data_IF_365237431004
#
_entry.id   IF_365237431004
#
_cell.length_a   1.000
_cell.length_b   1.000
_cell.length_c   1.000
_cell.angle_alpha   90.00
_cell.angle_beta   90.00
_cell.angle_gamma   90.00
#
_symmetry.space_group_name_H-M   'P 1'
#
loop_
_entity.id
_entity.type
_entity.pdbx_description
1 polymer ?
#
# COMPACT_ATOMS: atom_id res chain seq x y z
N UNK A 1 -18.90 52.43 41.08
CA UNK A 1 -18.15 51.56 42.59
C UNK A 1 -18.08 50.43 42.55
N UNK A 2 -17.07 49.54 42.93
CA UNK A 2 -16.65 47.94 42.96
C UNK A 2 -16.76 47.72 41.49
N UNK A 3 -15.77 46.33 41.61
CA UNK A 3 -14.32 45.94 42.19
C UNK A 3 -13.83 45.03 41.13
N UNK A 4 -12.67 44.98 41.11
CA UNK A 4 -11.95 44.16 40.26
C UNK A 4 -12.34 42.43 40.07
N UNK A 5 -12.52 41.43 39.50
CA UNK A 5 -12.61 40.27 39.09
C UNK A 5 -11.40 39.75 37.70
N UNK A 6 -10.13 38.84 38.35
CA UNK A 6 -9.23 38.24 37.96
C UNK A 6 -9.50 37.06 36.87
N UNK A 7 -8.78 37.37 35.80
CA UNK A 7 -8.59 36.18 34.80
C UNK A 7 -9.60 35.43 34.00
N UNK A 8 -9.81 35.98 32.52
CA UNK A 8 -10.93 35.44 31.99
C UNK A 8 -10.48 34.54 30.99
N UNK A 9 -10.59 33.54 30.95
CA UNK A 9 -10.69 32.00 30.32
C UNK A 9 -11.40 32.32 29.17
N UNK A 10 -11.36 31.74 28.19
CA UNK A 10 -11.82 31.74 26.45
C UNK A 10 -12.81 30.19 26.32
N UNK A 11 -14.21 30.40 26.03
CA UNK A 11 -14.61 29.12 26.07
C UNK A 11 -15.34 29.06 24.84
N UNK A 12 -15.85 27.44 24.03
CA UNK A 12 -16.10 26.75 22.98
C UNK A 12 -17.62 26.53 22.59
N UNK A 13 -18.93 26.80 21.73
CA UNK A 13 -19.93 26.26 21.30
C UNK A 13 -20.42 24.87 21.31
N UNK A 14 -21.29 24.37 21.81
CA UNK A 14 -21.81 22.63 21.75
C UNK A 14 -22.40 22.59 20.13
N UNK A 15 -22.57 24.02 19.77
CA UNK A 15 -23.62 24.02 18.22
C UNK A 15 -23.18 25.68 17.84
N UNK A 16 -22.76 25.99 16.59
CA UNK A 16 -22.89 27.18 16.17
C UNK A 16 -24.36 27.56 15.40
N UNK A 17 -25.09 27.88 16.14
CA UNK A 17 -26.50 28.33 15.29
C UNK A 17 -26.23 29.60 14.17
N UNK A 18 -25.59 30.42 14.38
CA UNK A 18 -24.45 31.06 13.32
C UNK A 18 -23.54 31.63 13.20
N UNK A 19 -22.67 31.11 12.51
CA UNK A 19 -21.57 31.78 12.26
C UNK A 19 -20.97 33.34 11.84
N UNK A 20 -22.42 33.90 11.74
CA UNK A 20 -21.80 35.61 11.59
C UNK A 20 -22.73 36.13 12.62
N UNK A 21 -22.99 35.59 13.83
CA UNK A 21 -23.33 36.00 15.26
C UNK A 21 -22.22 37.12 15.61
N UNK A 22 -22.88 38.72 15.98
CA UNK A 22 -21.74 39.21 16.74
C UNK A 22 -21.74 38.96 18.15
N UNK A 23 -22.41 37.45 18.62
CA UNK A 23 -22.66 37.42 20.12
C UNK A 23 -22.12 35.64 19.82
N UNK A 24 -21.61 35.60 20.99
CA UNK A 24 -21.04 34.12 21.15
C UNK A 24 -22.33 33.60 21.72
N UNK A 25 -22.85 32.27 21.69
CA UNK A 25 -24.03 31.62 22.85
C UNK A 25 -23.65 31.38 23.49
N UNK A 26 -24.04 32.26 25.09
CA UNK A 26 -23.75 31.84 26.35
C UNK A 26 -24.49 30.64 26.69
N UNK A 27 -25.43 29.91 26.48
CA UNK A 27 -25.94 28.73 27.15
C UNK A 27 -25.65 27.75 27.20
N UNK A 28 -24.12 27.44 26.60
CA UNK A 28 -23.67 26.10 26.91
C UNK A 28 -22.23 25.93 28.10
N UNK A 29 -22.47 25.24 28.89
CA UNK A 29 -21.66 25.19 29.71
C UNK A 29 -20.42 24.16 29.67
N UNK A 30 -19.33 24.48 29.69
CA UNK A 30 -17.95 24.04 29.83
C UNK A 30 -17.10 23.86 30.55
N UNK A 31 -15.86 22.55 30.75
CA UNK A 31 -15.26 22.32 32.14
C UNK A 31 -14.13 23.20 31.39
N UNK A 32 -13.17 23.14 32.66
CA UNK A 32 -11.73 23.66 32.54
C UNK A 32 -10.48 23.31 30.81
N UNK A 33 -10.23 24.25 30.74
CA UNK A 33 -9.21 23.84 30.00
C UNK A 33 -7.88 22.63 29.88
N UNK A 34 -7.95 21.54 29.29
CA UNK A 34 -7.24 20.63 29.27
C UNK A 34 -5.54 21.44 28.52
N UNK A 35 -4.81 21.23 28.87
CA UNK A 35 -3.45 21.56 28.62
C UNK A 35 -2.54 20.60 28.26
N UNK A 36 -2.54 20.40 26.78
CA UNK A 36 -1.99 19.23 26.07
C UNK A 36 -0.13 19.69 26.27
N UNK A 37 0.71 18.81 27.21
CA UNK A 37 1.89 19.17 27.36
C UNK A 37 3.07 18.69 26.54
N UNK A 38 2.52 17.40 25.54
CA UNK A 38 3.33 16.93 24.30
C UNK A 38 2.62 16.15 23.31
N UNK A 39 1.71 15.29 23.64
CA UNK A 39 0.92 14.50 22.72
C UNK A 39 -0.64 14.71 23.17
N UNK A 40 -1.84 14.44 21.97
CA UNK A 40 -3.02 14.39 21.68
C UNK A 40 -3.75 12.81 22.27
N UNK A 41 -4.37 12.50 22.93
CA UNK A 41 -4.58 11.08 23.04
C UNK A 41 -6.34 11.35 22.07
N UNK A 42 -6.34 10.57 21.07
CA UNK A 42 -7.58 9.91 20.81
C UNK A 42 -9.01 10.15 21.40
N UNK A 43 -8.88 9.93 22.85
CA UNK A 43 -9.77 9.86 23.75
C UNK A 43 -11.05 10.61 24.21
N UNK A 44 -10.43 12.43 23.97
CA UNK A 44 -11.79 13.03 24.52
C UNK A 44 -11.40 14.55 23.53
N UNK A 45 -11.94 13.87 22.51
CA UNK A 45 -12.67 15.29 21.95
C UNK A 45 -13.77 15.04 20.47
N UNK A 46 -14.48 16.25 20.09
CA UNK A 46 -15.76 16.30 19.39
C UNK A 46 -16.19 15.16 18.42
N UNK A 47 -14.61 15.24 17.42
CA UNK A 47 -14.81 14.12 16.19
C UNK A 47 -15.36 12.72 17.24
N UNK A 48 -15.24 11.90 18.27
CA UNK A 48 -15.85 10.84 18.88
C UNK A 48 -16.95 10.39 18.81
N UNK A 49 -18.15 11.47 19.18
CA UNK A 49 -19.45 11.33 19.09
C UNK A 49 -19.64 11.61 18.05
N UNK A 50 -19.66 12.19 16.88
CA UNK A 50 -20.29 11.79 15.37
C UNK A 50 -19.88 10.30 14.92
N UNK A 51 -18.58 9.42 14.83
CA UNK A 51 -18.35 9.26 14.34
C UNK A 51 -19.13 7.51 15.34
N UNK A 52 -19.45 7.40 17.21
CA UNK A 52 -19.72 6.80 16.99
C UNK A 52 -21.77 7.25 17.21
N UNK A 53 -22.04 8.12 16.52
CA UNK A 53 -23.23 8.14 16.01
C UNK A 53 -23.47 7.74 14.31
N UNK A 54 -22.67 7.26 13.66
CA UNK A 54 -22.19 6.75 12.51
C UNK A 54 -21.78 7.14 11.38
N UNK A 55 -21.56 9.10 11.56
CA UNK A 55 -21.42 9.81 10.50
C UNK A 55 -19.47 9.80 10.23
N UNK A 56 -19.53 9.54 8.92
CA UNK A 56 -17.50 10.43 8.59
C UNK A 56 -17.51 11.30 9.02
N UNK A 57 -15.79 11.37 9.66
CA UNK A 57 -15.22 12.55 10.37
C UNK A 57 -14.38 12.95 9.47
N UNK A 58 -14.21 14.33 9.20
CA UNK A 58 -12.74 14.97 8.56
C UNK A 58 -12.39 15.83 9.54
N UNK A 59 -10.94 16.24 9.32
CA UNK A 59 -10.22 17.22 10.00
C UNK A 59 -9.31 17.93 9.09
N UNK A 60 -9.62 19.06 8.35
CA UNK A 60 -8.41 20.00 7.75
C UNK A 60 -8.32 20.86 8.29
N UNK A 61 -7.01 21.31 8.14
CA UNK A 61 -5.87 22.30 8.46
C UNK A 61 -5.35 23.23 7.38
N UNK A 62 -5.00 24.48 7.16
CA UNK A 62 -3.94 24.99 6.19
C UNK A 62 -3.19 24.55 6.34
N UNK A 63 -2.46 24.80 7.56
CA UNK A 63 -1.42 24.49 8.00
C UNK A 63 -1.00 22.82 8.69
N UNK A 64 -0.08 22.38 8.32
CA UNK A 64 0.74 20.70 8.77
C UNK A 64 1.60 21.46 9.67
N UNK A 65 2.42 22.52 9.53
CA UNK A 65 3.40 22.74 10.83
C UNK A 65 2.78 23.96 11.93
N UNK A 66 1.93 24.89 11.34
CA UNK A 66 1.62 25.70 12.12
C UNK A 66 -0.31 25.19 12.66
N UNK A 67 -0.40 24.24 12.44
CA UNK A 67 -2.02 23.45 12.54
C UNK A 67 -2.14 23.55 14.50
N UNK A 68 -3.57 23.71 15.02
CA UNK A 68 -4.44 24.12 16.04
C UNK A 68 -3.12 22.96 16.43
N UNK A 69 -3.01 21.64 16.68
CA UNK A 69 -2.88 20.64 17.23
C UNK A 69 -1.24 20.28 17.26
N UNK A 70 -0.28 20.97 16.39
CA UNK A 70 0.75 20.82 15.54
C UNK A 70 1.74 21.29 16.00
N UNK A 71 1.33 22.85 16.26
CA UNK A 71 2.03 24.11 16.17
C UNK A 71 2.92 23.87 17.46
N UNK A 72 4.46 23.45 17.86
CA UNK A 72 4.88 23.59 18.98
C UNK A 72 4.57 22.03 20.16
N UNK A 73 3.95 21.17 18.93
CA UNK A 73 3.26 20.10 19.76
C UNK A 73 3.38 18.65 18.99
N UNK A 74 3.56 17.62 19.42
CA UNK A 74 3.85 16.23 18.90
C UNK A 74 2.37 15.43 17.82
N UNK A 75 1.39 16.20 18.42
CA UNK A 75 -0.02 16.48 17.59
C UNK A 75 -0.43 15.04 18.24
N UNK A 76 -1.18 14.05 17.21
CA UNK A 76 -1.91 13.03 17.48
C UNK A 76 -1.34 11.76 17.99
N UNK A 77 -1.57 10.77 18.36
CA UNK A 77 -1.14 9.74 18.93
C UNK A 77 -1.07 9.07 17.56
N UNK A 78 -2.34 9.04 17.37
CA UNK A 78 -3.47 8.22 16.10
C UNK A 78 -4.22 9.12 15.35
N UNK A 79 -4.50 8.43 14.43
CA UNK A 79 -5.44 9.40 12.89
C UNK A 79 -6.83 9.99 14.17
N UNK A 80 -7.01 10.98 13.87
CA UNK A 80 -8.20 11.85 14.46
C UNK A 80 -9.23 11.56 13.90
N UNK A 81 -9.32 11.21 12.66
CA UNK A 81 -10.78 11.69 12.56
C UNK A 81 -10.57 10.38 10.71
N UNK A 82 -11.76 10.12 10.12
CA UNK A 82 -11.52 9.00 9.17
C UNK A 82 -10.92 9.58 7.46
N UNK A 83 -11.04 10.66 7.97
CA UNK A 83 -10.43 11.97 6.67
C UNK A 83 -9.19 12.61 7.57
N UNK A 84 -7.91 12.86 7.50
CA UNK A 84 -7.17 13.24 7.89
C UNK A 84 -6.03 14.18 7.07
N UNK A 85 -6.16 15.21 6.63
CA UNK A 85 -5.78 15.43 5.31
C UNK A 85 -3.92 16.26 5.65
N UNK A 86 -3.84 16.46 7.33
CA UNK A 86 -2.41 16.68 7.03
C UNK A 86 -0.98 16.25 6.89
N UNK A 87 -1.23 14.77 6.72
CA UNK A 87 -0.14 14.38 5.60
C UNK A 87 -0.04 14.95 4.19
N UNK A 88 -0.98 14.84 3.73
CA UNK A 88 -1.33 15.92 2.50
C UNK A 88 -0.30 17.14 2.48
N UNK A 89 -1.49 18.22 3.26
CA UNK A 89 -0.97 19.05 3.69
C UNK A 89 0.75 19.73 4.20
N UNK A 90 1.14 18.43 4.37
CA UNK A 90 2.80 18.42 5.35
C UNK A 90 3.56 18.18 3.84
N UNK A 91 3.33 17.34 2.67
CA UNK A 91 3.66 17.16 1.83
C UNK A 91 3.90 18.84 0.87
N UNK A 92 2.63 18.82 0.85
CA UNK A 92 2.30 20.50 0.30
C UNK A 92 3.33 21.54 0.47
N UNK A 93 3.92 21.49 2.14
CA UNK A 93 4.38 22.89 2.45
C UNK A 93 5.97 22.23 2.48
N UNK A 94 6.57 21.01 2.70
CA UNK A 94 7.64 20.50 2.39
C UNK A 94 7.87 20.65 0.94
N UNK A 95 7.41 20.16 0.20
CA UNK A 95 7.80 20.88 -1.34
C UNK A 95 7.27 21.87 -1.74
N UNK A 96 7.84 23.41 -1.38
CA UNK A 96 7.86 24.91 -1.63
C UNK A 96 7.72 25.16 -2.91
N UNK A 97 8.44 24.59 -4.46
CA UNK A 97 8.24 24.61 -5.31
C UNK A 97 6.96 24.19 -5.72
N UNK A 98 5.87 23.48 -5.52
CA UNK A 98 4.47 22.94 -5.57
C UNK A 98 4.04 24.04 -5.54
N UNK A 99 4.12 24.72 -4.00
CA UNK A 99 3.37 25.56 -3.94
C UNK A 99 3.27 27.24 -4.79
N UNK A 100 4.12 26.68 -6.12
CA UNK A 100 4.63 27.96 -6.15
C UNK A 100 4.57 27.41 -7.77
N UNK A 101 3.90 27.24 -8.57
CA UNK A 101 4.20 26.30 -9.99
C UNK A 101 4.82 26.63 -11.07
N UNK A 102 5.58 28.24 -11.12
CA UNK A 102 6.51 28.92 -11.76
C UNK A 102 8.22 28.57 -11.18
N UNK A 103 8.03 28.01 -9.99
CA UNK A 103 9.48 27.06 -9.28
C UNK A 103 9.82 26.01 -9.26
N UNK A 104 8.55 25.29 -10.24
CA UNK A 104 8.42 23.99 -10.37
C UNK A 104 9.65 23.99 -11.45
N UNK A 105 10.73 23.19 -11.12
CA UNK A 105 11.50 22.93 -12.80
C UNK A 105 12.12 21.07 -12.35
N UNK A 106 12.44 20.91 -13.76
CA UNK A 106 12.93 19.43 -13.82
C UNK A 106 14.06 19.07 -12.85
N UNK A 107 15.10 19.74 -12.37
CA UNK A 107 15.82 19.81 -11.20
C UNK A 107 15.59 19.51 -10.42
N UNK A 108 14.87 20.22 -9.16
CA UNK A 108 14.14 19.53 -8.21
C UNK A 108 13.27 18.32 -8.52
N UNK A 109 12.82 17.82 -9.49
CA UNK A 109 11.78 16.46 -9.54
C UNK A 109 13.04 15.29 -9.78
N UNK A 110 14.50 15.36 -10.21
CA UNK A 110 15.05 14.71 -10.62
C UNK A 110 15.65 14.16 -8.73
N UNK A 111 15.82 15.64 -8.49
CA UNK A 111 16.85 15.62 -6.95
C UNK A 111 15.44 14.40 -6.31
N UNK A 112 14.39 14.74 -6.27
CA UNK A 112 13.69 14.16 -5.10
C UNK A 112 13.45 12.39 -5.89
N UNK A 113 13.50 12.37 -7.22
CA UNK A 113 13.66 10.92 -7.43
C UNK A 113 14.70 10.42 -7.00
N UNK A 114 15.86 10.64 -7.00
CA UNK A 114 17.17 9.98 -6.59
C UNK A 114 17.14 9.55 -5.23
N UNK A 115 16.21 9.25 -4.35
CA UNK A 115 16.49 8.29 -3.46
C UNK A 115 15.18 7.45 -3.63
N UNK A 116 15.15 6.36 -3.13
CA UNK A 116 13.76 5.50 -3.20
C UNK A 116 12.71 5.85 -2.41
N UNK A 117 11.69 6.42 -3.39
CA UNK A 117 10.79 6.96 -3.31
C UNK A 117 9.18 6.10 -3.12
N UNK A 118 9.70 4.36 -3.27
CA UNK A 118 8.45 4.26 -3.68
C UNK A 118 8.58 2.86 -3.06
N UNK A 119 9.35 2.51 -1.40
CA UNK A 119 9.36 1.41 -0.73
C UNK A 119 7.80 1.13 0.04
N UNK A 120 6.80 1.85 0.14
CA UNK A 120 5.59 2.30 0.84
C UNK A 120 4.58 2.29 -0.52
N UNK A 121 3.04 2.21 0.50
CA UNK A 121 1.68 2.14 -0.76
C UNK A 121 1.32 3.25 -0.90
N UNK A 122 1.76 3.93 -0.31
CA UNK A 122 1.92 5.70 -0.99
C UNK A 122 3.48 5.96 -1.16
N UNK A 123 3.53 6.85 -2.80
CA UNK A 123 4.14 7.13 -3.70
C UNK A 123 3.17 8.95 -3.66
N UNK A 124 4.06 10.34 -3.07
CA UNK A 124 4.03 11.23 -3.38
C UNK A 124 3.25 11.73 -4.40
N UNK A 125 2.00 12.44 -4.65
CA UNK A 125 1.32 12.69 -5.91
C UNK A 125 1.96 13.61 -6.59
N UNK A 126 3.22 14.20 -6.21
CA UNK A 126 4.22 15.29 -6.39
C UNK A 126 5.52 14.19 -7.15
N UNK A 127 5.40 13.41 -7.02
CA UNK A 127 6.67 12.64 -7.67
C UNK A 127 6.13 11.60 -8.85
N UNK A 128 7.04 11.59 -9.93
CA UNK A 128 6.49 10.59 -10.79
C UNK A 128 6.14 9.36 -10.79
N UNK A 129 5.31 8.49 -11.55
CA UNK A 129 5.45 7.38 -11.24
C UNK A 129 6.41 6.88 -11.33
N UNK A 130 6.92 5.34 -10.70
CA UNK A 130 7.95 4.90 -10.67
C UNK A 130 7.96 3.52 -11.83
N UNK A 131 8.85 3.97 -12.57
CA UNK A 131 8.92 3.03 -13.81
C UNK A 131 8.46 1.24 -13.56
N UNK A 132 8.81 1.23 -12.35
CA UNK A 132 9.15 0.10 -11.49
C UNK A 132 7.75 -0.09 -10.25
N UNK A 133 6.26 0.55 -10.52
CA UNK A 133 5.71 0.69 -9.60
C UNK A 133 5.04 -0.66 -9.76
N UNK A 134 4.51 -1.43 -8.93
CA UNK A 134 3.84 -3.13 -8.33
C UNK A 134 2.56 -2.90 -8.24
N UNK A 135 1.91 -3.70 -8.64
CA UNK A 135 0.24 -3.57 -8.03
C UNK A 135 0.66 -4.12 -6.28
N UNK A 136 1.94 -4.72 -5.78
CA UNK A 136 1.89 -4.49 -4.49
C UNK A 136 2.13 -3.08 -3.47
N UNK A 137 2.69 -2.52 -4.19
CA UNK A 137 3.43 -0.99 -4.26
C UNK A 137 1.61 -0.06 -4.20
N UNK A 138 0.98 -0.18 -5.04
CA UNK A 138 -0.69 0.52 -4.95
C UNK A 138 -1.29 0.22 -4.30
N UNK A 139 -0.83 -1.11 -3.21
CA UNK A 139 -1.87 -1.38 -2.30
C UNK A 139 -2.93 -2.84 -3.17
N UNK A 140 -2.62 -2.81 -4.14
CA UNK A 140 -3.65 -3.87 -4.89
C UNK A 140 -2.94 -5.24 -4.85
N UNK A 141 -3.86 -6.45 -4.90
CA UNK A 141 -3.11 -7.56 -4.85
C UNK A 141 -2.96 -8.23 -6.54
N UNK A 142 -1.63 -8.89 -6.62
CA UNK A 142 -1.52 -9.48 -7.99
C UNK A 142 -2.76 -9.80 -8.71
N UNK A 143 -3.38 -10.36 -8.08
CA UNK A 143 -4.80 -11.13 -8.76
C UNK A 143 -5.72 -10.13 -9.20
N UNK A 144 -5.77 -9.10 -8.57
CA UNK A 144 -6.56 -7.47 -9.44
C UNK A 144 -5.80 -6.36 -10.29
N UNK A 145 -4.77 -6.71 -10.23
CA UNK A 145 -3.71 -5.75 -11.11
C UNK A 145 -4.10 -6.01 -12.69
N UNK A 146 -4.48 -4.40 -12.71
CA UNK A 146 -5.26 -4.29 -14.33
C UNK A 146 -3.83 -3.66 -15.16
N UNK A 147 -2.96 -3.21 -14.35
CA UNK A 147 -2.24 -2.27 -15.08
C UNK A 147 -1.20 -2.54 -15.98
N UNK A 148 -0.75 -3.93 -16.15
CA UNK A 148 0.44 -4.54 -17.15
C UNK A 148 -0.12 -4.47 -18.57
N UNK A 149 0.55 -3.77 -19.57
CA UNK A 149 0.28 -4.76 -20.70
C UNK A 149 1.17 -6.03 -21.14
N UNK A 150 0.80 -7.01 -21.32
CA UNK A 150 1.31 -7.91 -21.77
C UNK A 150 1.86 -8.64 -22.82
N UNK A 151 2.42 -8.95 -23.02
CA UNK A 151 3.10 -9.96 -24.18
C UNK A 151 3.05 -11.05 -24.06
N UNK A 152 2.72 -12.11 -24.91
CA UNK A 152 3.05 -12.86 -24.93
C UNK A 152 4.97 -13.57 -25.34
N UNK A 153 5.26 -14.90 -24.92
CA UNK A 153 6.59 -14.60 -25.19
C UNK A 153 6.94 -16.25 -25.95
N UNK A 154 7.68 -16.18 -26.80
CA UNK A 154 7.55 -17.87 -27.37
C UNK A 154 8.02 -18.72 -25.96
N UNK A 155 7.08 -20.01 -26.13
CA UNK A 155 7.53 -20.81 -25.12
C UNK A 155 9.06 -21.74 -25.50
N UNK A 156 9.41 -21.35 -26.64
CA UNK A 156 10.97 -21.75 -26.82
C UNK A 156 12.13 -20.61 -26.22
N UNK A 157 11.89 -19.77 -26.29
CA UNK A 157 13.23 -18.74 -25.62
C UNK A 157 13.41 -19.19 -24.54
N UNK A 158 14.88 -18.69 -24.46
CA UNK A 158 15.59 -19.12 -23.03
C UNK A 158 14.95 -18.64 -21.36
N UNK A 159 14.59 -17.12 -21.91
CA UNK A 159 13.73 -16.25 -20.61
C UNK A 159 12.12 -17.21 -20.43
N UNK A 160 11.52 -17.89 -21.12
CA UNK A 160 10.03 -18.73 -20.73
C UNK A 160 10.66 -19.75 -20.27
N UNK A 161 11.87 -20.69 -20.55
CA UNK A 161 12.30 -22.07 -19.96
C UNK A 161 12.89 -21.95 -18.65
N UNK A 162 13.86 -21.10 -18.72
CA UNK A 162 14.20 -20.48 -17.45
C UNK A 162 13.00 -20.00 -16.09
N UNK A 163 11.94 -19.19 -16.52
CA UNK A 163 11.01 -18.64 -15.70
C UNK A 163 10.39 -20.07 -15.31
N UNK A 164 9.64 -20.82 -16.29
CA UNK A 164 8.89 -22.14 -16.31
C UNK A 164 9.62 -23.34 -15.11
N UNK A 165 11.04 -23.51 -15.08
CA UNK A 165 11.92 -24.49 -14.24
C UNK A 165 12.53 -23.61 -12.71
N UNK A 166 12.30 -22.36 -12.69
CA UNK A 166 12.03 -21.54 -11.21
C UNK A 166 10.60 -21.60 -10.45
N UNK A 167 9.71 -21.62 -11.34
CA UNK A 167 8.36 -21.94 -11.05
C UNK A 167 8.49 -23.33 -10.73
N UNK A 168 8.53 -24.28 -11.07
CA UNK A 168 8.77 -25.74 -10.61
C UNK A 168 9.90 -25.89 -9.47
N UNK A 169 10.89 -25.41 -9.41
CA UNK A 169 11.88 -25.27 -8.93
C UNK A 169 11.18 -24.62 -7.30
N UNK A 170 10.68 -23.73 -7.39
CA UNK A 170 10.10 -23.10 -5.91
C UNK A 170 8.77 -23.98 -5.28
N UNK A 171 7.94 -24.67 -6.49
CA UNK A 171 6.95 -25.50 -5.71
C UNK A 171 7.58 -26.97 -5.59
N UNK A 172 8.78 -27.64 -5.84
CA UNK A 172 9.55 -28.38 -5.10
C UNK A 172 9.89 -28.44 -3.84
N UNK A 173 10.78 -26.84 -3.66
CA UNK A 173 11.19 -26.23 -2.54
C UNK A 173 10.09 -26.13 -1.40
N UNK A 174 8.86 -25.56 -1.84
CA UNK A 174 7.75 -25.69 -1.15
C UNK A 174 7.21 -27.03 -0.54
N UNK A 175 7.21 -28.29 -0.97
CA UNK A 175 7.25 -29.54 -1.24
C UNK A 175 8.21 -30.20 -0.11
N UNK A 176 9.45 -29.58 -0.40
CA UNK A 176 10.62 -30.10 0.39
C UNK A 176 10.14 -30.94 1.53
N UNK A 177 9.80 -30.06 2.77
CA UNK A 177 9.19 -30.80 4.10
C UNK A 177 7.98 -32.46 4.30
N UNK A 178 7.40 -32.06 2.91
CA UNK A 178 6.57 -33.14 2.60
C UNK A 178 6.93 -34.32 2.22
N UNK A 179 7.67 -35.26 2.37
CA UNK A 179 8.16 -36.26 1.39
C UNK A 179 7.22 -37.16 1.11
N UNK A 180 5.53 -37.21 1.85
CA UNK A 180 4.62 -37.99 1.17
C UNK A 180 4.52 -37.28 -0.38
N UNK A 181 4.54 -36.14 -0.63
CA UNK A 181 4.52 -35.45 -2.16
C UNK A 181 5.71 -36.16 -3.18
N UNK A 182 5.31 -36.71 -4.02
CA UNK A 182 6.28 -36.54 -5.06
C UNK A 182 7.00 -35.30 -5.78
N UNK A 183 8.46 -35.24 -6.12
CA UNK A 183 8.93 -34.44 -6.50
C UNK A 183 8.17 -34.24 -8.30
N UNK A 184 8.14 -33.09 -8.28
CA UNK A 184 7.00 -32.31 -9.27
C UNK A 184 8.03 -32.23 -10.60
N UNK A 185 8.30 -32.71 -12.15
CA UNK A 185 8.75 -32.16 -12.96
C UNK A 185 8.10 -31.55 -13.89
N UNK A 186 9.03 -30.60 -14.66
CA UNK A 186 8.51 -29.78 -15.89
C UNK A 186 8.05 -30.81 -16.83
N UNK A 187 7.03 -30.86 -17.80
CA UNK A 187 6.47 -31.50 -18.70
C UNK A 187 6.55 -30.40 -20.06
N UNK A 188 5.32 -29.66 -19.77
CA UNK A 188 5.34 -28.62 -20.75
C UNK A 188 5.21 -27.41 -20.10
N UNK A 189 5.82 -26.42 -21.07
CA UNK A 189 5.62 -25.13 -20.81
C UNK A 189 4.41 -24.39 -22.05
N UNK A 190 3.18 -23.94 -21.46
CA UNK A 190 1.68 -24.00 -22.23
C UNK A 190 2.03 -22.96 -22.57
N UNK A 191 2.05 -21.56 -21.23
CA UNK A 191 2.02 -20.11 -21.93
C UNK A 191 2.82 -19.51 -20.99
N UNK A 192 3.98 -18.39 -21.72
CA UNK A 192 4.65 -17.26 -20.73
C UNK A 192 4.39 -16.18 -21.44
N UNK A 193 4.00 -14.97 -20.28
CA UNK A 193 3.71 -13.99 -21.13
C UNK A 193 4.92 -12.56 -20.34
N UNK A 194 5.39 -11.98 -20.58
CA UNK A 194 6.05 -10.97 -20.13
C UNK A 194 5.34 -10.15 -19.91
N UNK A 195 5.06 -8.92 -18.24
CA UNK A 195 4.67 -8.11 -17.95
C UNK A 195 5.83 -6.62 -18.08
N UNK A 196 4.95 -6.17 -19.36
CA UNK A 196 5.57 -4.55 -19.47
C UNK A 196 5.56 -3.88 -18.15
N UNK A 197 6.45 -3.69 -17.43
CA UNK A 197 6.55 -2.76 -16.13
C UNK A 197 7.10 -1.44 -17.70
N UNK A 198 6.89 0.33 -16.73
CA UNK A 198 7.20 0.93 -17.73
C UNK A 198 9.04 1.06 -18.24
N UNK A 199 8.63 2.07 -19.18
CA UNK A 199 10.26 2.37 -19.90
C UNK A 199 11.34 2.88 -18.31
N UNK A 200 12.24 1.84 -17.73
CA UNK A 200 12.91 2.66 -16.97
C UNK A 200 14.06 4.03 -17.24
N UNK A 201 13.91 4.70 -16.57
CA UNK A 201 14.97 5.86 -16.66
C UNK A 201 16.43 5.21 -16.34
N UNK A 202 17.24 5.87 -16.80
CA UNK A 202 18.84 5.97 -16.94
C UNK A 202 19.35 4.54 -15.54
N UNK A 203 19.03 5.76 -14.50
CA UNK A 203 19.38 4.66 -13.54
C UNK A 203 18.62 4.35 -12.24
N UNK A 204 17.37 3.55 -13.16
CA UNK A 204 16.25 2.52 -12.31
C UNK A 204 16.59 1.57 -12.83
N UNK A 205 16.85 1.02 -11.51
CA UNK A 205 16.62 -0.55 -11.23
C UNK A 205 15.53 -1.22 -11.64
N UNK A 206 15.55 -1.54 -13.25
CA UNK A 206 14.44 -2.34 -13.33
C UNK A 206 14.03 -3.83 -13.28
N UNK A 207 13.40 -4.57 -13.26
CA UNK A 207 13.07 -6.05 -12.92
C UNK A 207 12.22 -6.10 -14.18
N UNK A 208 12.36 -7.48 -14.26
CA UNK A 208 10.75 -7.80 -15.47
C UNK A 208 9.97 -9.22 -14.66
N UNK A 209 9.23 -8.90 -15.15
CA UNK A 209 8.16 -9.94 -15.01
C UNK A 209 7.52 -10.75 -15.91
N UNK A 210 7.13 -12.16 -15.49
CA UNK A 210 7.05 -13.07 -16.23
C UNK A 210 5.82 -13.69 -15.77
N UNK A 211 4.62 -14.00 -16.20
CA UNK A 211 3.61 -14.87 -15.73
C UNK A 211 3.80 -16.30 -16.62
N UNK A 212 4.05 -17.45 -15.77
CA UNK A 212 4.31 -18.76 -16.51
C UNK A 212 3.26 -19.80 -16.15
N UNK A 213 2.48 -20.45 -16.92
CA UNK A 213 1.64 -21.32 -16.94
C UNK A 213 2.56 -22.62 -17.53
N UNK A 214 2.80 -23.62 -16.67
CA UNK A 214 3.11 -24.96 -16.77
C UNK A 214 2.69 -26.19 -16.71
N UNK A 215 2.54 -27.13 -16.98
CA UNK A 215 2.23 -29.12 -16.72
C UNK A 215 3.51 -29.51 -16.25
N UNK A 216 3.04 -30.13 -15.39
CA UNK A 216 4.13 -30.59 -14.80
C UNK A 216 3.89 -32.84 -14.57
N UNK A 217 4.72 -33.19 -13.99
CA UNK A 217 4.54 -34.74 -13.98
C UNK A 217 5.20 -34.80 -12.30
N UNK A 218 4.76 -35.92 -12.01
CA UNK A 218 3.32 -36.98 -11.96
C UNK A 218 2.16 -35.73 -11.80
N UNK A 219 0.74 -36.68 -11.95
CA UNK A 219 -0.02 -35.74 -11.80
C UNK A 219 -1.19 -34.72 -12.89
N UNK A 220 -0.15 -34.61 -13.98
CA UNK A 220 -0.40 -33.11 -14.71
C UNK A 220 -0.85 -32.27 -14.83
N UNK A 221 -0.53 -31.59 -13.01
CA UNK A 221 -0.90 -31.05 -12.83
C UNK A 221 -0.18 -29.49 -13.55
N UNK A 222 -1.34 -28.72 -13.79
CA UNK A 222 -1.32 -27.50 -14.33
C UNK A 222 -0.97 -25.94 -13.49
N UNK A 223 -0.39 -25.26 -13.57
CA UNK A 223 -0.03 -24.29 -12.65
C UNK A 223 0.33 -23.39 -13.43
N UNK A 224 0.08 -22.08 -12.88
CA UNK A 224 0.15 -20.94 -12.76
C UNK A 224 0.97 -19.92 -12.27
N UNK A 225 2.01 -19.27 -12.08
CA UNK A 225 2.78 -18.54 -11.16
C UNK A 225 3.58 -17.14 -11.93
N UNK A 226 3.18 -16.08 -11.01
CA UNK A 226 4.05 -14.94 -11.10
C UNK A 226 6.15 -14.56 -10.68
N UNK A 227 6.42 -14.63 -11.83
CA UNK A 227 7.81 -14.67 -11.43
C UNK A 227 8.44 -13.17 -11.77
N UNK A 228 9.39 -12.50 -11.05
CA UNK A 228 10.07 -11.59 -11.01
C UNK A 228 11.84 -11.56 -11.31
N UNK A 229 11.97 -11.16 -12.24
CA UNK A 229 13.94 -11.46 -12.61
C UNK A 229 14.35 -10.09 -12.22
N UNK A 230 15.26 -10.23 -11.38
CA UNK A 230 15.98 -8.88 -10.96
C UNK A 230 17.40 -8.66 -11.10
N UNK A 231 17.94 -8.57 -12.39
CA UNK A 231 19.26 -8.84 -13.23
C UNK A 231 19.41 -10.38 -13.94
N UNK A 232 19.76 -11.03 -12.97
CA UNK A 232 19.82 -12.53 -12.79
C UNK A 232 18.86 -13.84 -11.36
N UNK A 233 18.45 -12.65 -10.23
CA UNK A 233 18.19 -13.41 -9.62
C UNK A 233 16.23 -13.41 -9.93
N UNK A 234 15.43 -14.49 -9.74
CA UNK A 234 14.42 -14.83 -9.74
C UNK A 234 14.00 -14.28 -7.96
N UNK A 235 12.44 -14.58 -8.39
CA UNK A 235 11.45 -14.49 -7.01
C UNK A 235 10.78 -14.24 -7.32
N UNK A 236 9.46 -15.51 -6.82
CA UNK A 236 7.95 -15.14 -6.73
C UNK A 236 7.37 -14.21 -6.56
N UNK A 237 6.76 -13.71 -7.57
CA UNK A 237 5.64 -12.23 -7.23
C UNK A 237 4.33 -12.50 -7.08
N UNK A 238 3.62 -12.78 -5.67
CA UNK A 238 2.43 -13.87 -5.28
C UNK A 238 2.61 -15.03 -5.29
N UNK A 239 1.05 -15.86 -5.06
CA UNK A 239 1.12 -16.95 -5.24
C UNK A 239 1.33 -17.80 -6.34
N UNK A 240 1.33 -19.20 -6.50
CA UNK A 240 1.17 -19.99 -7.18
C UNK A 240 -0.14 -20.37 -7.08
N UNK A 241 -1.05 -20.74 -8.51
CA UNK A 241 -2.55 -21.18 -8.53
C UNK A 241 -2.68 -22.42 -9.89
N UNK A 242 -3.27 -23.77 -9.43
CA UNK A 242 -3.50 -25.04 -9.47
C UNK A 242 -5.28 -24.33 -10.59
N UNK A 243 -4.35 -24.66 -11.76
CA UNK A 243 -5.43 -24.12 -12.91
C UNK A 243 -6.58 -25.55 -13.36
N UNK A 244 -6.07 -27.02 -13.04
CA UNK A 244 -7.04 -28.15 -13.40
C UNK A 244 -7.37 -28.89 -11.99
N UNK A 245 -8.43 -29.53 -12.23
CA UNK A 245 -9.01 -30.09 -11.17
C UNK A 245 -7.31 -31.45 -10.58
N UNK A 246 -7.74 -31.64 -9.36
CA UNK A 246 -6.64 -32.30 -8.89
C UNK A 246 -7.14 -33.64 -7.88
N UNK A 247 -8.55 -33.96 -7.76
CA UNK A 247 -9.40 -34.97 -7.29
C UNK A 247 -8.81 -35.62 -6.07
N UNK A 248 -8.29 -36.73 -5.87
CA UNK A 248 -7.79 -37.45 -4.77
C UNK A 248 -6.17 -37.21 -4.96
N UNK A 249 -5.36 -36.62 -6.07
CA UNK A 249 -4.34 -36.80 -5.83
C UNK A 249 -2.99 -36.47 -4.66
N UNK A 250 -3.80 -35.60 -3.68
CA UNK A 250 -3.60 -35.12 -2.54
C UNK A 250 -3.95 -35.56 -1.40
N UNK A 251 -4.40 -37.03 -1.71
CA UNK A 251 -4.97 -37.45 -0.34
C UNK A 251 -4.25 -37.97 1.03
N UNK A 252 -2.91 -37.98 0.47
CA UNK A 252 -1.74 -38.42 1.91
C UNK A 252 -1.69 -36.81 2.60
N UNK A 253 -2.28 -35.81 2.01
CA UNK A 253 -2.02 -34.56 2.95
C UNK A 253 -3.43 -33.70 3.18
N UNK A 254 -3.54 -33.20 4.56
CA UNK A 254 -4.51 -32.50 4.94
C UNK A 254 -5.01 -31.63 4.56
N UNK A 255 -3.65 -30.80 5.02
CA UNK A 255 -3.57 -29.22 4.80
C UNK A 255 -4.00 -28.72 3.32
N UNK A 256 -5.28 -27.70 3.32
CA UNK A 256 -5.98 -27.72 2.27
C UNK A 256 -4.89 -26.36 1.01
N UNK A 257 -4.18 -25.88 1.50
CA UNK A 257 -2.74 -25.39 0.56
C UNK A 257 -1.84 -26.65 0.06
N UNK A 258 -1.49 -27.78 0.71
CA UNK A 258 -0.77 -28.58 -0.03
C UNK A 258 -1.37 -29.60 -0.88
N UNK A 259 -2.74 -29.59 -0.65
CA UNK A 259 -3.28 -30.39 -1.47
C UNK A 259 -3.46 -29.95 -2.93
N UNK A 260 -3.20 -28.58 -3.13
CA UNK A 260 -3.27 -27.36 -4.70
C UNK A 260 -1.75 -28.25 -5.33
N UNK A 261 -0.94 -28.64 -4.36
CA UNK A 261 0.58 -28.64 -5.03
C UNK A 261 1.02 -29.83 -5.06
N UNK A 262 0.27 -31.11 -4.20
CA UNK A 262 0.90 -32.61 -3.71
C UNK A 262 0.64 -33.15 -4.73
N UNK A 263 1.29 -34.63 -5.46
CA UNK A 263 0.66 -35.19 -5.90
C UNK A 263 1.22 -36.87 -4.96
N UNK A 264 0.75 -37.16 -4.27
CA UNK A 264 1.36 -38.38 -3.38
C UNK A 264 1.73 -39.41 -4.35
N UNK A 265 2.62 -40.08 -3.93
CA UNK A 265 3.94 -41.31 -4.63
C UNK A 265 3.31 -42.69 -3.81
#
# INVERSE_FOLDING_TARGET
MAQLAKGGARLRPNTIANIFSEHVDDRVEYEDCKEFLSYIKVEHEFVKWYKEAGFYTALGEDSASLGTFNFAKYGFIKTPTDYYIRTFIHEAEVNVDLIKLEEINDVNIKQRTETPYADNRSISLFLPIPSNRTCKLAGIDDHWCTCHKSIKISTKSFDARDAAGQLVKYLNDYLAEHRQCAQLKLDEVLEVTEMLAGKPRKNEVGWREFMAVVRTTPGGGVFEGTLRKSSDKWSLAGTVSRLNLYGDQSHCVRHYQLKLYCYCG
#
